data_IF_339793060716
#
_entry.id   IF_339793060716
#
_cell.length_a   1.000
_cell.length_b   1.000
_cell.length_c   1.000
_cell.angle_alpha   90.00
_cell.angle_beta   90.00
_cell.angle_gamma   90.00
#
_symmetry.space_group_name_H-M   'P 1'
#
loop_
_entity.id
_entity.type
_entity.pdbx_description
1 polymer ?
#
# COMPACT_ATOMS: atom_id res chain seq x y z
N UNK A 1 18.72 14.84 2.24
CA UNK A 1 18.43 13.36 2.62
C UNK A 1 17.18 12.79 2.23
N UNK A 2 16.81 11.82 1.26
CA UNK A 2 15.55 11.21 1.29
C UNK A 2 15.71 9.45 1.74
N UNK A 3 15.05 9.58 3.32
CA UNK A 3 15.18 8.30 3.71
C UNK A 3 14.28 7.81 3.18
N UNK A 4 14.73 6.64 2.89
CA UNK A 4 14.15 5.63 2.09
C UNK A 4 14.29 4.53 3.28
N UNK A 5 12.87 3.85 3.71
CA UNK A 5 12.77 2.84 4.03
C UNK A 5 12.84 1.33 2.94
N UNK A 6 13.80 0.52 3.72
CA UNK A 6 13.89 -0.77 3.06
C UNK A 6 13.13 -1.76 4.21
N UNK A 7 12.38 -2.63 3.78
CA UNK A 7 11.47 -3.43 4.35
C UNK A 7 12.08 -4.60 3.58
N UNK A 8 12.55 -6.09 4.95
CA UNK A 8 12.59 -7.35 4.44
C UNK A 8 11.47 -7.99 3.87
N UNK A 9 12.21 -9.29 2.97
CA UNK A 9 10.88 -9.77 2.28
C UNK A 9 9.91 -10.55 3.43
N UNK A 10 10.09 -11.07 4.83
CA UNK A 10 9.35 -11.49 5.88
C UNK A 10 8.83 -10.09 6.28
N UNK A 11 9.26 -8.69 6.69
CA UNK A 11 8.01 -8.22 6.93
C UNK A 11 7.21 -7.43 5.85
N UNK A 12 7.60 -7.80 4.51
CA UNK A 12 6.67 -7.10 3.55
C UNK A 12 5.49 -8.16 3.63
N UNK A 13 5.90 -9.71 3.84
CA UNK A 13 4.83 -10.69 3.53
C UNK A 13 3.81 -10.50 4.81
N UNK A 14 4.37 -10.32 5.98
CA UNK A 14 3.79 -9.92 7.43
C UNK A 14 2.51 -8.76 7.18
N UNK A 15 3.19 -8.25 6.40
CA UNK A 15 1.73 -6.67 5.89
C UNK A 15 1.50 -7.12 4.95
N UNK A 16 1.25 -7.83 3.96
CA UNK A 16 -0.10 -7.92 3.23
C UNK A 16 -0.36 -9.29 3.24
N UNK A 17 -0.22 -9.86 4.81
CA UNK A 17 -0.95 -11.21 4.73
C UNK A 17 -2.08 -10.22 5.91
N UNK A 18 -1.72 -9.36 6.12
CA UNK A 18 -2.97 -8.37 7.02
C UNK A 18 -4.22 -7.57 5.99
N UNK A 19 -4.17 -7.80 4.69
CA UNK A 19 -4.96 -7.75 3.41
C UNK A 19 -5.44 -9.16 3.04
N UNK A 20 -6.71 -8.42 2.51
CA UNK A 20 -7.20 -9.70 2.32
C UNK A 20 -6.92 -10.10 -0.07
N UNK A 21 -6.34 -10.22 -0.08
CA UNK A 21 -5.24 -9.69 -1.67
C UNK A 21 -4.68 -11.27 -1.85
N UNK A 22 -5.01 -12.45 -1.03
CA UNK A 22 -3.90 -13.72 -1.42
C UNK A 22 -2.48 -13.73 -0.67
N UNK A 23 -1.69 -14.82 -1.18
CA UNK A 23 -0.46 -14.73 -0.73
C UNK A 23 0.38 -14.10 -1.76
N UNK A 24 1.47 -13.67 -0.72
CA UNK A 24 2.95 -12.27 -1.58
C UNK A 24 3.82 -13.50 -2.08
N UNK A 25 3.33 -13.06 -3.55
CA UNK A 25 4.73 -13.68 -4.52
C UNK A 25 6.11 -13.16 -4.98
N UNK A 26 6.03 -11.84 -5.11
CA UNK A 26 7.04 -11.02 -5.09
C UNK A 26 6.81 -9.64 -4.42
N UNK A 27 7.67 -8.69 -3.96
CA UNK A 27 7.85 -7.44 -3.68
C UNK A 27 9.16 -6.71 -4.31
N UNK A 28 9.24 -5.76 -4.79
CA UNK A 28 9.85 -4.65 -6.09
C UNK A 28 9.88 -3.78 -5.19
N UNK A 29 11.18 -2.77 -4.49
CA UNK A 29 11.23 -1.98 -4.44
C UNK A 29 11.07 -0.27 -5.74
N UNK A 30 10.42 0.79 -5.63
CA UNK A 30 10.71 1.82 -7.12
C UNK A 30 11.15 2.42 -5.80
N UNK A 31 12.49 2.73 -6.80
CA UNK A 31 13.49 3.76 -6.16
C UNK A 31 13.30 5.29 -7.39
N UNK A 32 12.18 5.22 -8.06
CA UNK A 32 11.71 6.53 -8.85
C UNK A 32 10.51 7.21 -7.91
N UNK A 33 11.31 7.75 -6.99
CA UNK A 33 9.97 8.54 -5.98
C UNK A 33 10.96 9.21 -5.14
N UNK A 34 10.81 11.23 -4.55
CA UNK A 34 11.01 11.67 -3.86
C UNK A 34 10.85 12.12 -2.59
N UNK A 35 9.58 11.17 -2.56
CA UNK A 35 8.94 11.48 -1.14
C UNK A 35 8.31 10.32 -0.47
N UNK A 36 8.28 9.36 -0.65
CA UNK A 36 7.65 7.83 -0.35
C UNK A 36 8.57 6.94 -0.44
N UNK A 37 8.56 5.71 0.20
CA UNK A 37 8.96 4.26 0.08
C UNK A 37 7.90 3.74 -0.71
N UNK A 38 7.97 2.84 -1.99
CA UNK A 38 7.31 2.62 -2.63
C UNK A 38 7.42 1.45 -3.09
N UNK A 39 6.58 0.05 -3.07
CA UNK A 39 7.12 -1.12 -3.57
C UNK A 39 5.98 -1.70 -4.51
N UNK A 40 6.01 -2.72 -5.68
CA UNK A 40 4.81 -3.06 -6.43
C UNK A 40 5.29 -4.15 -5.54
N UNK A 41 4.28 -5.00 -5.48
CA UNK A 41 3.53 -5.73 -4.60
C UNK A 41 2.62 -6.71 -6.02
N UNK A 42 3.14 -8.33 -6.04
CA UNK A 42 2.54 -9.35 -6.35
C UNK A 42 2.02 -10.66 -5.99
N UNK A 43 0.93 -10.72 -5.60
CA UNK A 43 -0.21 -11.31 -5.07
C UNK A 43 -0.80 -12.92 -5.70
N UNK A 44 -1.17 -13.86 -5.57
CA UNK A 44 -1.54 -15.20 -5.74
C UNK A 44 -2.98 -14.98 -4.92
N UNK A 45 -4.43 -15.32 -5.85
CA UNK A 45 -5.12 -15.73 -4.99
C UNK A 45 -5.67 -17.06 -4.68
N UNK A 46 -6.66 -17.22 -4.02
CA UNK A 46 -6.91 -18.85 -3.95
C UNK A 46 -7.38 -19.47 -5.06
N UNK A 47 -7.86 -18.98 -6.02
CA UNK A 47 -8.52 -19.30 -7.46
C UNK A 47 -6.83 -19.33 -8.57
N UNK A 48 -5.83 -18.57 -7.94
CA UNK A 48 -4.69 -18.73 -8.77
C UNK A 48 -4.36 -17.68 -9.74
N UNK A 49 -5.50 -16.63 -9.07
CA UNK A 49 -5.34 -15.00 -10.07
C UNK A 49 -4.07 -14.50 -9.50
N UNK A 50 -2.86 -14.46 -10.52
CA UNK A 50 -2.35 -12.54 -9.84
C UNK A 50 -2.87 -11.34 -10.33
N UNK A 51 -2.24 -11.28 -8.77
CA UNK A 51 -2.89 -9.49 -9.06
C UNK A 51 -1.95 -8.32 -8.75
N UNK A 52 -1.08 -7.45 -9.01
CA UNK A 52 -0.22 -6.38 -8.60
C UNK A 52 -0.94 -5.15 -7.91
N UNK A 53 -0.33 -5.00 -7.21
CA UNK A 53 -0.77 -3.50 -6.24
C UNK A 53 0.50 -2.93 -5.80
N UNK A 54 0.36 -1.51 -5.23
CA UNK A 54 1.82 -0.65 -5.07
C UNK A 54 1.36 -0.29 -3.32
N UNK A 55 2.10 -0.87 -2.60
CA UNK A 55 2.32 -0.08 -1.01
C UNK A 55 3.01 0.73 -0.86
N UNK A 56 2.55 1.79 -0.46
CA UNK A 56 3.62 3.26 -0.16
C UNK A 56 3.66 2.97 0.88
N UNK A 57 4.50 3.45 1.62
CA UNK A 57 4.86 3.62 3.15
C UNK A 57 4.88 5.49 3.03
N UNK A 58 4.42 6.18 3.84
CA UNK A 58 4.67 7.78 3.76
C UNK A 58 5.47 8.56 5.07
N UNK A 59 6.80 8.69 4.35
CA UNK A 59 7.59 9.19 5.11
C UNK A 59 7.60 10.45 5.40
N UNK A 60 8.24 10.89 6.07
CA UNK A 60 8.04 12.01 7.27
C UNK A 60 7.90 13.22 6.81
N UNK A 61 7.59 13.63 5.42
CA UNK A 61 7.27 14.95 4.67
C UNK A 61 5.93 14.87 4.50
N UNK A 62 4.64 13.63 4.96
CA UNK A 62 3.25 13.55 4.75
C UNK A 62 2.79 13.86 5.61
N UNK A 63 1.63 15.01 5.84
CA UNK A 63 0.99 15.14 7.38
C UNK A 63 0.02 14.43 7.40
N UNK A 64 0.12 13.06 8.29
CA UNK A 64 -1.05 12.24 8.85
C UNK A 64 -2.15 12.33 8.92
N UNK A 65 -2.16 13.39 9.55
CA UNK A 65 -3.71 14.05 9.14
C UNK A 65 -4.71 14.24 8.41
N UNK A 66 -3.81 14.41 7.13
CA UNK A 66 -4.36 14.68 5.60
C UNK A 66 -4.70 12.99 5.48
N UNK A 67 -3.84 12.21 5.66
CA UNK A 67 -4.18 11.20 4.55
C UNK A 67 -5.36 10.02 4.52
N UNK A 68 -6.58 10.29 5.72
CA UNK A 68 -7.75 9.51 5.45
C UNK A 68 -8.44 10.60 4.11
N UNK A 69 -8.60 11.51 4.64
CA UNK A 69 -8.84 12.33 3.51
C UNK A 69 -8.36 12.05 2.07
N UNK A 70 -7.13 11.82 1.48
CA UNK A 70 -6.71 11.42 0.28
C UNK A 70 -7.13 10.20 -0.01
N UNK A 71 -7.08 9.11 0.75
CA UNK A 71 -7.50 7.57 1.04
C UNK A 71 -8.47 7.65 0.19
N UNK A 72 -9.49 8.21 1.78
CA UNK A 72 -10.85 8.39 1.29
C UNK A 72 -11.67 9.02 -0.32
N UNK A 73 -10.78 10.13 -0.47
CA UNK A 73 -10.73 10.54 -1.81
C UNK A 73 -10.75 9.51 -3.29
N UNK A 74 -9.55 9.30 -3.06
CA UNK A 74 -9.23 7.97 -3.81
C UNK A 74 -10.76 6.71 -4.35
N UNK A 75 -11.26 6.64 -2.67
CA UNK A 75 -12.20 5.45 -2.39
C UNK A 75 -13.75 6.03 -2.98
N UNK A 76 -13.93 7.21 -3.04
CA UNK A 76 -14.83 7.61 -3.66
C UNK A 76 -14.94 7.99 -5.19
N UNK A 77 -14.13 8.34 -5.79
CA UNK A 77 -13.55 9.24 -6.74
C UNK A 77 -13.67 7.36 -7.91
N UNK A 78 -12.64 6.41 -7.22
CA UNK A 78 -13.00 4.75 -7.40
C UNK A 78 -14.22 4.38 -7.54
N UNK A 79 -15.06 4.43 -6.83
CA UNK A 79 -16.52 3.80 -6.37
C UNK A 79 -17.38 5.13 -6.87
N UNK A 80 -17.34 5.69 -8.47
CA UNK A 80 -17.55 6.93 -9.56
C UNK A 80 -17.19 6.39 -10.52
N UNK A 81 -16.66 5.59 -10.80
CA UNK A 81 -16.02 5.22 -12.23
C UNK A 81 -15.22 5.51 -12.48
N UNK A 82 -14.31 6.50 -11.93
CA UNK A 82 -13.30 8.22 -12.39
C UNK A 82 -12.20 7.21 -12.58
N UNK A 83 -11.27 6.53 -13.55
CA UNK A 83 -9.74 6.41 -13.71
C UNK A 83 -8.94 6.75 -12.88
N UNK A 84 -9.25 6.72 -11.01
CA UNK A 84 -8.07 6.76 -10.11
C UNK A 84 -7.34 4.97 -9.76
N UNK A 85 -6.66 4.77 -8.77
CA UNK A 85 -6.46 3.73 -8.29
C UNK A 85 -7.09 3.74 -6.56
N UNK A 86 -7.34 2.60 -6.74
CA UNK A 86 -8.62 2.21 -5.68
C UNK A 86 -7.77 1.73 -3.87
N UNK A 87 -7.85 2.40 -2.90
CA UNK A 87 -7.42 2.12 -1.65
C UNK A 87 -7.74 0.41 -1.27
N UNK A 88 -6.87 -0.28 -1.32
CA UNK A 88 -7.15 -1.61 -0.45
C UNK A 88 -6.95 -1.50 0.95
N UNK A 89 -8.31 -1.94 1.56
CA UNK A 89 -8.34 -1.72 3.08
C UNK A 89 -7.92 -3.56 3.58
N UNK A 90 -7.60 -3.23 4.28
CA UNK A 90 -6.89 -4.43 5.69
C UNK A 90 -7.90 -5.15 6.25
N UNK A 91 -8.34 -5.91 6.65
CA UNK A 91 -9.18 -7.14 6.72
C UNK A 91 -10.13 -6.60 8.09
N UNK A 92 -9.70 -5.24 8.62
CA UNK A 92 -10.33 -4.52 10.42
C UNK A 92 -10.72 -3.53 9.40
N UNK A 93 -10.81 -3.28 7.98
CA UNK A 93 -11.38 -2.37 6.93
C UNK A 93 -10.91 -0.90 6.99
N UNK A 94 -9.73 -1.04 7.24
CA UNK A 94 -8.88 0.14 7.42
C UNK A 94 -7.95 0.63 6.43
N UNK A 95 -8.06 2.07 5.96
CA UNK A 95 -7.34 2.20 4.76
C UNK A 95 -5.98 2.47 4.59
N UNK A 96 -5.04 2.60 5.91
CA UNK A 96 -3.96 2.55 6.37
C UNK A 96 -3.41 2.01 7.63
N UNK A 97 -2.32 1.17 7.63
CA UNK A 97 -1.79 0.56 8.78
C UNK A 97 -0.32 1.56 8.98
N UNK A 98 -0.40 0.99 10.35
CA UNK A 98 1.32 1.87 10.85
C UNK A 98 2.13 0.66 10.55
N UNK A 99 3.73 0.92 10.65
CA UNK A 99 4.70 -0.03 10.86
C UNK A 99 5.43 0.83 11.44
N UNK A 100 6.28 0.82 12.31
CA UNK A 100 7.46 1.58 13.00
C UNK A 100 6.79 2.66 12.97
N UNK A 101 5.87 2.80 13.05
CA UNK A 101 5.72 4.63 13.28
C UNK A 101 5.29 5.18 11.96
N UNK A 102 5.46 4.40 10.78
CA UNK A 102 5.14 5.24 9.67
C UNK A 102 3.85 4.51 9.25
N UNK A 103 2.88 5.49 8.29
CA UNK A 103 1.86 5.09 7.82
C UNK A 103 2.25 3.90 6.12
N UNK A 104 1.10 3.21 6.29
CA UNK A 104 1.64 2.24 4.94
C UNK A 104 -0.11 2.12 4.40
N UNK A 105 -0.21 2.05 2.89
CA UNK A 105 -1.56 2.16 2.60
C UNK A 105 -1.15 1.18 1.28
N UNK A 106 -1.71 0.38 0.84
CA UNK A 106 -1.68 -0.74 -0.31
C UNK A 106 -2.67 -0.28 -1.04
N UNK A 107 -2.49 -0.29 -2.60
CA UNK A 107 -3.55 0.62 -3.71
C UNK A 107 -3.21 -0.20 -5.13
N UNK A 108 -4.12 -0.46 -5.46
CA UNK A 108 -4.69 -0.79 -6.38
C UNK A 108 -4.02 -0.51 -8.07
#
# INVERSE_FOLDING_TARGET
>A
MAVYTQLGAETLAEIIGEFDVGTLISAKGIAEGVSNSNWLIETEGADGTVTLFILTMYEQRTDLDDLPFFLGLLDYLAGHGCPVPRTIHDRENRPFRFHDGKALALIE
#
